data_IF_050503553112
#
_entry.id   IF_050503553112
#
_cell.length_a   1.000
_cell.length_b   1.000
_cell.length_c   1.000
_cell.angle_alpha   90.00
_cell.angle_beta   90.00
_cell.angle_gamma   90.00
#
_symmetry.space_group_name_H-M   'P 1'
#
loop_
_entity.id
_entity.type
_entity.pdbx_description
1 polymer ?
#
# COMPACT_ATOMS: atom_id res chain seq x y z
N UNK A 1 6.17 -4.06 -11.54
CA UNK A 1 5.17 -5.21 -10.89
C UNK A 1 4.61 -4.92 -9.63
N UNK A 2 5.24 -4.00 -8.66
CA UNK A 2 4.80 -2.94 -7.26
C UNK A 2 3.60 -2.39 -7.73
N UNK A 3 3.44 -2.03 -9.26
CA UNK A 3 2.67 -1.43 -9.97
C UNK A 3 0.67 -1.61 -9.45
N UNK A 4 0.41 -3.00 -9.25
CA UNK A 4 -0.65 -3.32 -8.91
C UNK A 4 -0.72 -3.32 -7.18
N UNK A 5 0.09 -3.35 -6.69
CA UNK A 5 0.26 -3.18 -5.54
C UNK A 5 -0.08 -2.05 -4.38
N UNK A 6 -0.36 -0.86 -4.56
CA UNK A 6 -0.50 0.65 -4.28
C UNK A 6 -2.07 0.54 -4.32
N UNK A 7 -2.64 -0.01 -5.71
CA UNK A 7 -3.66 0.48 -5.47
C UNK A 7 -5.01 -0.77 -4.86
N UNK A 8 -4.36 -1.96 -3.88
CA UNK A 8 -4.66 -2.40 -2.70
C UNK A 8 -4.38 -1.58 -1.98
N UNK A 9 -3.60 -1.01 -1.75
CA UNK A 9 -2.74 0.06 -0.43
C UNK A 9 -3.68 1.53 -0.44
N UNK A 10 -4.41 1.87 -1.15
CA UNK A 10 -4.99 3.02 -1.48
C UNK A 10 -5.82 2.96 -0.70
N UNK A 11 -7.20 1.91 -0.87
CA UNK A 11 -7.77 1.17 -0.19
C UNK A 11 -7.86 0.60 1.30
N UNK A 12 -6.51 -0.08 1.38
CA UNK A 12 -6.22 -0.13 2.56
C UNK A 12 -6.18 1.24 3.79
N UNK A 13 -5.49 2.17 3.09
CA UNK A 13 -5.02 3.31 3.94
C UNK A 13 -6.57 4.40 4.16
N UNK A 14 -7.17 4.47 2.60
CA UNK A 14 -8.48 4.84 2.37
C UNK A 14 -9.69 5.13 3.59
N UNK A 15 -9.41 3.00 3.90
CA UNK A 15 -11.00 3.23 5.33
C UNK A 15 -9.96 3.29 6.49
N UNK A 16 -8.96 3.32 6.83
CA UNK A 16 -8.43 3.92 8.06
C UNK A 16 -8.70 5.82 8.10
N UNK A 17 -9.00 6.70 7.09
CA UNK A 17 -9.25 7.88 7.53
C UNK A 17 -10.36 8.74 7.12
N UNK A 18 -11.31 8.70 8.01
CA UNK A 18 -12.13 9.65 7.07
C UNK A 18 -12.29 10.96 6.31
N UNK A 19 -11.22 11.31 5.96
CA UNK A 19 -10.75 12.51 5.11
C UNK A 19 -10.47 12.38 3.52
N UNK A 20 -10.94 11.68 2.61
CA UNK A 20 -9.94 11.75 1.52
C UNK A 20 -11.08 12.84 0.84
N UNK A 21 -10.31 13.85 1.35
CA UNK A 21 -11.06 15.47 0.68
C UNK A 21 -10.33 15.42 0.15
N UNK A 22 -10.93 15.55 -1.51
CA UNK A 22 -9.85 16.16 -2.63
C UNK A 22 -8.47 16.35 -2.26
N UNK A 23 -7.14 15.87 -3.29
CA UNK A 23 -6.04 16.35 -2.72
C UNK A 23 -5.53 16.97 -3.63
N UNK A 24 -6.91 17.92 -4.33
CA UNK A 24 -5.95 19.19 -5.20
C UNK A 24 -6.99 20.11 -5.33
N UNK A 25 -6.60 21.77 -5.39
CA UNK A 25 -7.78 22.16 -5.46
C UNK A 25 -7.64 21.64 -6.94
N UNK A 26 -8.95 21.51 -7.42
CA UNK A 26 -9.27 21.51 -8.90
C UNK A 26 -8.94 22.36 -9.74
N UNK A 27 -7.57 22.15 -10.53
CA UNK A 27 -7.35 23.19 -11.91
C UNK A 27 -8.45 22.56 -12.65
N UNK A 28 -8.86 23.99 -12.96
CA UNK A 28 -10.05 23.56 -14.40
C UNK A 28 -9.24 23.23 -15.86
N UNK A 29 -9.45 21.44 -15.46
CA UNK A 29 -8.63 21.36 -16.68
C UNK A 29 -9.37 21.28 -17.81
N UNK A 30 -8.92 21.18 -18.77
CA UNK A 30 -9.44 21.47 -20.30
C UNK A 30 -10.39 20.05 -20.11
N UNK A 31 -11.67 20.12 -21.01
CA UNK A 31 -12.36 19.13 -21.44
C UNK A 31 -11.81 18.21 -21.64
N UNK A 32 -11.12 17.62 -22.03
CA UNK A 32 -10.04 16.33 -22.23
C UNK A 32 -10.64 15.20 -21.89
N UNK A 33 -10.95 13.63 -22.97
CA UNK A 33 -11.47 12.72 -22.24
C UNK A 33 -10.20 11.92 -21.26
N UNK A 34 -10.62 11.19 -20.35
CA UNK A 34 -9.46 10.22 -19.41
C UNK A 34 -8.70 9.48 -19.96
N UNK A 35 -7.52 9.77 -19.91
CA UNK A 35 -6.49 9.03 -20.25
C UNK A 35 -6.91 7.42 -20.65
N UNK A 36 -6.39 6.47 -21.55
CA UNK A 36 -6.97 5.08 -21.62
C UNK A 36 -5.65 4.46 -21.52
N UNK A 37 -4.98 5.27 -21.24
CA UNK A 37 -3.23 4.35 -21.26
C UNK A 37 -1.75 4.91 -21.32
N UNK A 38 -0.83 4.92 -20.67
CA UNK A 38 0.30 5.30 -20.60
C UNK A 38 1.30 5.19 -21.56
N UNK A 39 2.37 5.88 -22.13
CA UNK A 39 3.04 5.26 -22.94
C UNK A 39 4.72 5.17 -22.08
N UNK A 40 5.92 4.01 -22.29
CA UNK A 40 6.69 3.92 -21.34
C UNK A 40 7.44 5.44 -21.47
N UNK A 41 7.36 6.35 -22.28
CA UNK A 41 8.34 7.87 -21.51
C UNK A 41 6.75 8.80 -20.30
N UNK A 42 5.84 8.82 -20.55
CA UNK A 42 4.90 8.36 -19.20
C UNK A 42 5.02 8.17 -17.85
N UNK A 43 4.54 6.65 -18.66
CA UNK A 43 5.78 5.99 -17.34
C UNK A 43 6.48 5.88 -16.30
N UNK A 44 7.27 6.47 -17.29
CA UNK A 44 9.08 6.58 -16.83
C UNK A 44 9.06 8.31 -16.06
N UNK A 45 8.61 9.20 -17.28
CA UNK A 45 8.42 10.59 -16.51
C UNK A 45 7.93 10.74 -14.99
N UNK A 46 6.25 9.97 -14.78
CA UNK A 46 5.53 9.74 -13.96
C UNK A 46 5.83 9.70 -12.22
N UNK A 47 7.08 8.38 -12.27
CA UNK A 47 7.85 7.49 -11.63
C UNK A 47 8.39 8.48 -10.97
N UNK A 48 9.22 8.75 -11.80
CA UNK A 48 10.66 10.21 -11.54
C UNK A 48 9.77 11.56 -10.65
N UNK A 49 8.81 11.93 -11.07
CA UNK A 49 7.84 12.65 -10.58
C UNK A 49 7.12 12.38 -9.35
N UNK A 50 6.58 11.16 -9.18
CA UNK A 50 6.38 10.88 -7.81
C UNK A 50 7.59 10.55 -6.99
N UNK A 51 9.04 10.37 -7.27
CA UNK A 51 10.18 10.35 -6.72
C UNK A 51 10.80 11.61 -6.38
N UNK A 52 10.06 12.76 -7.16
CA UNK A 52 10.90 13.94 -6.76
C UNK A 52 9.70 14.16 -5.86
N UNK A 53 8.34 13.82 -5.82
CA UNK A 53 7.75 14.42 -4.76
C UNK A 53 7.93 13.81 -3.01
N UNK A 54 7.98 12.45 -3.10
CA UNK A 54 8.57 11.61 -2.02
C UNK A 54 10.13 12.59 -1.05
N UNK A 55 10.58 12.79 -2.46
CA UNK A 55 12.21 13.87 -2.21
C UNK A 55 11.91 15.42 -1.70
N UNK A 56 11.10 16.25 -2.13
CA UNK A 56 10.61 17.44 -2.21
C UNK A 56 9.61 17.59 -1.74
N UNK A 57 9.97 18.88 -1.33
CA UNK A 57 8.40 20.10 -1.24
C UNK A 57 7.67 19.46 0.33
N UNK A 58 6.45 19.57 -0.11
CA UNK A 58 5.48 19.31 1.17
C UNK A 58 5.57 18.08 1.43
N UNK A 59 5.71 16.97 0.38
CA UNK A 59 5.33 15.64 1.09
C UNK A 59 6.74 15.14 1.50
N UNK A 60 8.00 15.64 1.15
CA UNK A 60 8.72 15.32 1.74
C UNK A 60 9.01 15.35 3.11
N UNK A 61 9.00 17.49 3.68
CA UNK A 61 8.40 17.67 4.76
C UNK A 61 7.64 16.94 5.73
N UNK A 62 6.38 16.46 4.80
CA UNK A 62 5.66 15.69 5.85
C UNK A 62 5.67 14.14 6.43
N UNK A 63 7.05 13.38 5.44
CA UNK A 63 7.62 12.13 6.22
C UNK A 63 8.72 12.97 6.90
N UNK A 64 9.61 14.03 6.99
CA UNK A 64 10.66 14.37 8.11
C UNK A 64 10.24 14.46 9.50
N UNK A 65 8.95 14.91 9.21
CA UNK A 65 7.56 15.38 10.71
C UNK A 65 7.46 14.16 10.94
N UNK A 66 6.96 12.99 10.50
CA UNK A 66 7.17 11.54 11.05
C UNK A 66 8.16 10.50 11.98
N UNK A 67 9.54 11.18 11.50
CA UNK A 67 10.41 10.92 11.67
C UNK A 67 10.50 11.86 13.36
N UNK A 68 10.56 13.19 13.28
CA UNK A 68 10.30 14.15 14.28
C UNK A 68 9.83 13.90 15.17
N UNK A 69 8.23 13.11 15.34
CA UNK A 69 7.50 12.35 16.04
C UNK A 69 7.37 10.93 16.39
N UNK A 70 8.79 10.61 16.89
CA UNK A 70 8.73 8.84 17.55
C UNK A 70 7.89 8.29 18.58
N UNK A 71 7.09 9.30 19.43
CA UNK A 71 6.23 8.65 20.27
C UNK A 71 4.63 8.32 20.15
N UNK A 72 4.69 8.72 18.76
CA UNK A 72 3.27 8.39 18.23
C UNK A 72 2.94 6.81 17.72
N UNK A 73 2.37 6.03 17.49
CA UNK A 73 2.59 5.03 17.70
C UNK A 73 2.70 4.65 16.35
N UNK A 74 3.91 3.53 15.72
CA UNK A 74 3.75 3.39 14.65
C UNK A 74 3.15 3.04 13.23
N UNK A 75 2.25 2.59 13.51
CA UNK A 75 0.83 2.02 12.69
C UNK A 75 0.35 3.29 12.28
N UNK A 76 0.60 4.56 13.46
CA UNK A 76 -0.50 5.82 13.07
C UNK A 76 0.56 6.85 11.89
N UNK A 77 2.22 6.42 12.24
CA UNK A 77 3.14 6.97 11.64
C UNK A 77 3.31 6.31 10.08
N UNK A 78 3.05 5.03 10.10
CA UNK A 78 3.05 4.31 8.91
C UNK A 78 1.54 4.90 7.56
N UNK A 79 0.21 4.96 8.52
CA UNK A 79 -0.65 5.01 7.86
C UNK A 79 -0.73 6.70 6.97
N UNK A 80 -0.06 7.70 8.08
CA UNK A 80 0.36 8.99 7.43
C UNK A 80 1.51 8.82 6.61
N UNK A 81 2.35 8.33 6.41
CA UNK A 81 3.23 7.82 5.09
C UNK A 81 2.43 7.69 4.40
N UNK A 82 1.89 6.52 4.01
CA UNK A 82 0.91 5.99 3.28
C UNK A 82 -0.03 6.92 2.88
N UNK A 83 -0.65 7.67 3.08
CA UNK A 83 -1.21 8.96 2.98
C UNK A 83 -0.43 10.15 2.33
N UNK A 84 0.93 10.08 2.85
CA UNK A 84 1.96 11.13 1.91
C UNK A 84 2.19 10.59 0.37
N UNK A 85 2.71 9.01 0.43
CA UNK A 85 2.73 8.58 -0.75
C UNK A 85 1.68 8.56 -1.88
N UNK A 86 0.24 8.55 -1.51
CA UNK A 86 -0.76 8.24 -2.12
C UNK A 86 -1.07 9.79 -2.38
N UNK A 87 -0.82 10.56 -1.83
CA UNK A 87 -1.07 12.12 -2.45
C UNK A 87 0.13 13.03 -3.35
N UNK A 88 1.64 12.65 -3.35
CA UNK A 88 1.88 12.32 -4.38
C UNK A 88 1.63 11.46 -5.64
N UNK A 89 1.54 10.75 -5.63
CA UNK A 89 0.22 9.59 -6.80
C UNK A 89 -0.58 10.66 -7.63
N UNK A 90 -1.46 11.44 -6.41
CA UNK A 90 -2.61 11.45 -6.96
C UNK A 90 -2.58 13.05 -7.46
N UNK A 91 -1.52 13.26 -7.14
CA UNK A 91 -0.49 14.98 -8.54
C UNK A 91 -0.30 14.37 -9.08
N UNK A 92 0.60 13.59 -9.14
CA UNK A 92 0.76 13.21 -10.35
C UNK A 92 -0.05 12.49 -11.22
N UNK A 93 -0.55 11.74 -10.84
CA UNK A 93 -1.87 11.13 -11.75
C UNK A 93 -2.73 12.47 -12.79
N UNK A 94 -2.86 13.32 -11.53
CA UNK A 94 -3.97 14.34 -12.25
C UNK A 94 -2.78 15.31 -13.74
N UNK A 95 -1.68 15.61 -13.21
CA UNK A 95 -0.64 16.19 -14.52
C UNK A 95 -0.73 15.52 -15.67
N UNK A 96 -1.24 13.92 -15.70
CA UNK A 96 -1.43 13.19 -16.63
C UNK A 96 -2.43 12.85 -16.78
N UNK A 97 -3.65 13.82 -16.22
CA UNK A 97 -5.09 13.83 -16.98
C UNK A 97 -6.03 12.96 -16.15
N UNK A 98 -5.44 12.09 -15.10
CA UNK A 98 -6.76 11.37 -14.28
C UNK A 98 -7.24 12.29 -13.59
N UNK A 99 -7.79 11.82 -13.14
CA UNK A 99 -9.11 11.86 -11.83
C UNK A 99 -7.87 12.09 -10.70
N UNK A 100 -8.20 13.22 -10.01
CA UNK A 100 -7.23 13.23 -8.54
C UNK A 100 -8.32 13.12 -7.34
N UNK A 101 -8.71 11.57 -7.80
CA UNK A 101 -9.77 10.30 -6.83
C UNK A 101 -9.16 9.71 -6.95
N UNK A 102 -9.75 8.45 -6.08
CA UNK A 102 -8.90 7.30 -5.75
C UNK A 102 -9.41 6.43 -7.19
N UNK A 103 -10.46 6.35 -7.80
CA UNK A 103 -10.22 5.98 -8.86
C UNK A 103 -9.65 6.01 -10.25
N UNK A 104 -9.10 7.85 -10.33
CA UNK A 104 -8.15 8.30 -11.13
C UNK A 104 -6.50 7.43 -10.79
N UNK A 105 -6.43 7.27 -9.51
CA UNK A 105 -5.03 6.68 -8.79
C UNK A 105 -5.21 4.84 -9.44
N UNK A 106 -6.21 4.85 -9.24
CA UNK A 106 -6.59 3.20 -9.69
C UNK A 106 -6.24 3.05 -10.97
N UNK A 107 -6.91 4.07 -12.02
CA UNK A 107 -6.65 4.11 -13.45
C UNK A 107 -5.22 4.29 -13.91
N UNK A 108 -4.76 5.21 -13.25
CA UNK A 108 -3.47 5.53 -13.56
C UNK A 108 -2.39 3.95 -13.14
N UNK A 109 -2.69 4.14 -12.16
CA UNK A 109 -1.46 2.69 -11.54
C UNK A 109 -2.00 1.23 -12.42
N UNK A 110 -3.07 1.44 -12.59
CA UNK A 110 -3.55 0.02 -13.80
C UNK A 110 -2.26 0.70 -15.03
N UNK A 111 -2.61 1.51 -15.92
CA UNK A 111 -2.07 2.01 -17.08
C UNK A 111 -0.93 1.95 -16.80
N UNK A 112 0.08 2.46 -15.68
CA UNK A 112 1.27 1.96 -15.66
C UNK A 112 2.14 1.08 -15.85
N UNK A 113 1.01 0.33 -14.60
CA UNK A 113 1.44 -1.76 -14.80
C UNK A 113 1.10 -2.26 -16.00
N UNK A 114 0.44 -1.33 -16.93
CA UNK A 114 0.04 -2.33 -18.17
C UNK A 114 1.37 -1.29 -19.20
N UNK A 115 1.79 -0.17 -19.25
CA UNK A 115 3.39 0.55 -19.70
C UNK A 115 4.12 -0.05 -19.33
N UNK A 116 4.48 -0.63 -17.88
CA UNK A 116 5.81 -1.53 -17.88
C UNK A 116 6.13 -2.41 -17.83
N UNK A 117 5.11 -2.94 -18.30
CA UNK A 117 4.56 -4.88 -18.68
C UNK A 117 5.03 -4.42 -20.63
N UNK A 118 5.03 -3.86 -21.55
CA UNK A 118 5.55 -3.59 -22.53
C UNK A 118 6.83 -2.77 -22.76
N UNK A 119 7.07 -2.10 -21.82
CA UNK A 119 8.48 -1.20 -22.23
C UNK A 119 9.70 -1.62 -22.79
N UNK A 120 9.73 -2.86 -22.38
CA UNK A 120 10.98 -3.37 -22.91
C UNK A 120 12.00 -3.55 -21.81
N UNK A 121 13.00 -4.51 -21.31
CA UNK A 121 13.93 -5.02 -20.19
C UNK A 121 14.21 -3.95 -19.82
N UNK A 122 15.03 -2.70 -20.34
CA UNK A 122 15.66 -1.83 -19.56
C UNK A 122 14.74 -0.75 -19.19
N UNK A 123 13.91 -0.09 -19.58
CA UNK A 123 12.92 0.85 -18.71
C UNK A 123 11.90 -0.30 -17.81
N UNK A 124 11.38 -1.43 -17.96
CA UNK A 124 11.39 -2.48 -16.97
C UNK A 124 12.08 -2.38 -16.19
N UNK A 125 13.60 -2.39 -15.99
CA UNK A 125 13.86 -2.46 -14.97
C UNK A 125 14.50 -1.13 -14.27
N UNK A 126 14.57 -0.18 -14.99
CA UNK A 126 14.06 1.47 -14.21
C UNK A 126 13.36 1.99 -13.45
N UNK A 127 12.33 1.42 -14.06
CA UNK A 127 10.68 1.36 -13.09
C UNK A 127 10.63 1.07 -12.11
N UNK A 128 11.40 -0.28 -12.28
CA UNK A 128 11.68 -0.89 -10.76
C UNK A 128 12.63 -0.42 -9.63
N UNK A 129 13.54 0.14 -10.49
CA UNK A 129 14.71 1.17 -10.05
C UNK A 129 13.87 2.66 -8.85
N UNK A 130 13.37 3.32 -9.66
CA UNK A 130 12.59 4.33 -9.40
C UNK A 130 11.51 4.02 -8.15
N UNK A 131 10.64 2.80 -8.17
CA UNK A 131 9.64 2.07 -7.37
C UNK A 131 10.35 1.61 -6.05
N UNK A 132 11.65 1.32 -6.35
CA UNK A 132 12.44 1.03 -5.18
C UNK A 132 13.10 2.82 -4.29
N UNK A 133 13.29 3.28 -4.75
CA UNK A 133 14.04 4.43 -4.56
C UNK A 133 12.54 5.16 -4.06
N UNK A 134 11.18 4.94 -4.72
CA UNK A 134 10.67 5.77 -3.56
C UNK A 134 10.22 5.41 -2.74
N UNK A 135 9.82 3.95 -2.25
CA UNK A 135 9.94 3.08 -0.62
C UNK A 135 11.27 3.16 -0.28
N UNK A 136 12.65 3.25 -0.37
CA UNK A 136 13.77 3.93 0.28
C UNK A 136 13.42 5.06 1.06
N UNK A 137 13.45 6.17 0.16
CA UNK A 137 12.58 7.63 0.56
C UNK A 137 11.57 7.77 1.68
N UNK A 138 10.68 6.98 1.40
CA UNK A 138 9.54 7.19 2.60
C UNK A 138 10.19 6.11 3.81
N UNK A 139 10.28 5.50 3.46
CA UNK A 139 11.74 4.19 4.71
C UNK A 139 12.33 5.73 5.36
N UNK A 140 13.50 5.74 4.77
CA UNK A 140 14.50 7.09 5.33
C UNK A 140 13.91 8.16 5.76
N UNK A 141 12.98 8.86 5.41
CA UNK A 141 12.08 10.46 5.86
C UNK A 141 11.15 10.03 6.80
N UNK A 142 10.35 8.87 6.44
CA UNK A 142 9.36 8.51 7.82
C UNK A 142 9.47 8.15 8.97
N UNK A 143 10.90 7.46 9.29
CA UNK A 143 10.77 6.33 9.96
C UNK A 143 12.80 6.46 10.07
N UNK A 144 13.76 6.65 9.26
CA UNK A 144 14.55 6.87 9.70
C UNK A 144 15.55 5.54 9.51
N UNK A 145 14.80 4.57 8.68
CA UNK A 145 15.11 3.47 8.48
C UNK A 145 15.69 3.39 6.83
N UNK A 146 16.60 2.21 7.17
CA UNK A 146 16.78 1.53 5.49
C UNK A 146 16.02 0.56 5.28
N UNK A 147 15.41 -0.32 3.96
CA UNK A 147 14.95 -1.10 3.44
C UNK A 147 15.94 -2.59 3.89
N UNK A 148 14.96 -3.38 4.54
CA UNK A 148 15.34 -4.59 5.08
C UNK A 148 14.84 -5.73 3.82
N UNK A 149 15.80 -6.18 3.13
CA UNK A 149 15.32 -7.32 1.79
C UNK A 149 14.52 -8.60 2.83
N UNK A 150 13.95 -9.26 1.69
CA UNK A 150 13.02 -10.67 2.26
C UNK A 150 13.79 -11.71 1.17
N UNK A 151 13.90 -12.65 1.34
CA UNK A 151 13.72 -13.72 0.07
C UNK A 151 12.25 -13.93 -0.13
N UNK A 152 12.24 -14.59 -1.04
CA UNK A 152 10.92 -15.05 -1.39
C UNK A 152 10.33 -15.99 -0.87
N UNK A 153 11.10 -17.04 -0.17
CA UNK A 153 10.94 -18.42 0.77
C UNK A 153 10.78 -17.79 1.67
N UNK A 154 10.89 -16.70 2.60
CA UNK A 154 10.59 -15.94 3.33
C UNK A 154 9.38 -15.23 3.60
N UNK A 155 9.11 -14.55 2.55
CA UNK A 155 7.60 -13.89 1.78
C UNK A 155 6.38 -15.09 1.96
N UNK A 156 7.13 -16.13 1.69
CA UNK A 156 5.90 -17.22 1.47
C UNK A 156 5.26 -18.37 2.95
N UNK A 157 6.53 -18.00 3.42
CA UNK A 157 6.42 -18.67 4.68
C UNK A 157 6.24 -17.91 5.55
N UNK A 158 6.06 -16.93 5.52
CA UNK A 158 5.41 -15.54 6.61
C UNK A 158 4.09 -15.37 6.17
N UNK A 159 3.81 -15.57 4.85
CA UNK A 159 2.60 -15.27 4.37
C UNK A 159 1.58 -16.45 4.82
N UNK A 160 2.01 -17.92 5.00
CA UNK A 160 1.35 -18.79 5.02
C UNK A 160 1.29 -18.94 6.40
N UNK A 161 2.19 -18.32 7.39
CA UNK A 161 2.32 -17.86 8.99
C UNK A 161 0.97 -17.44 9.63
N UNK A 162 1.04 -16.30 8.30
CA UNK A 162 -0.48 -14.91 9.01
C UNK A 162 -1.61 -15.71 8.30
N UNK A 163 -1.49 -16.46 7.14
CA UNK A 163 -3.08 -17.27 7.05
C UNK A 163 -3.53 -18.16 8.15
N UNK A 164 -2.84 -18.71 8.39
CA UNK A 164 -3.24 -19.78 9.70
C UNK A 164 -3.11 -19.22 10.63
N UNK A 165 -2.52 -18.27 11.64
CA UNK A 165 -2.75 -17.13 12.52
C UNK A 165 -4.29 -16.77 12.87
N UNK A 166 -4.10 -16.10 11.66
CA UNK A 166 -5.82 -14.88 11.24
C UNK A 166 -6.81 -16.11 11.02
N UNK A 167 -7.14 -17.58 10.96
CA UNK A 167 -7.50 -18.73 10.59
C UNK A 167 -7.56 -19.92 12.34
N UNK A 168 -6.74 -19.31 13.11
CA UNK A 168 -6.47 -19.87 14.13
C UNK A 168 -7.00 -18.66 15.83
N UNK A 169 -5.99 -19.15 16.77
CA UNK A 169 -6.14 -18.61 17.91
C UNK A 169 -6.54 -16.85 18.13
N UNK A 170 -4.96 -16.69 16.83
CA UNK A 170 -4.36 -15.02 17.03
C UNK A 170 -6.35 -14.36 16.32
N UNK A 171 -6.84 -14.95 15.45
CA UNK A 171 -8.06 -14.85 14.55
C UNK A 171 -9.52 -14.55 15.62
N UNK A 172 -9.00 -15.88 16.21
CA UNK A 172 -10.16 -15.78 17.62
C UNK A 172 -9.74 -14.99 18.58
N UNK A 173 -9.03 -14.51 18.74
CA UNK A 173 -8.59 -13.71 19.86
C UNK A 173 -9.14 -12.18 19.59
N UNK A 174 -8.92 -12.08 18.41
CA UNK A 174 -9.29 -10.91 17.32
C UNK A 174 -11.16 -10.63 17.31
N UNK A 175 -11.43 -11.96 17.74
CA UNK A 175 -13.25 -11.97 17.17
C UNK A 175 -14.09 -11.54 17.75
N UNK A 176 -13.92 -11.07 19.59
CA UNK A 176 -14.78 -9.84 19.99
C UNK A 176 -14.98 -8.60 18.96
N UNK A 177 -13.69 -8.19 18.59
CA UNK A 177 -13.52 -6.58 18.33
C UNK A 177 -13.77 -6.57 16.77
N UNK A 178 -13.87 -7.85 15.87
CA UNK A 178 -14.06 -7.79 14.58
C UNK A 178 -16.00 -8.22 14.91
N UNK A 179 -16.83 -8.71 15.35
CA UNK A 179 -17.91 -8.64 15.91
C UNK A 179 -18.18 -7.68 16.82
N UNK A 180 -17.95 -6.81 17.31
CA UNK A 180 -18.34 -5.27 17.42
C UNK A 180 -18.44 -4.73 16.34
N UNK A 181 -17.81 -4.54 15.30
CA UNK A 181 -17.95 -3.54 14.16
C UNK A 181 -18.42 -4.10 13.16
N UNK A 182 -19.76 -5.32 13.34
CA UNK A 182 -20.57 -5.97 12.61
C UNK A 182 -21.98 -5.17 12.24
N UNK A 183 -22.48 -4.99 10.83
CA UNK A 183 -23.96 -4.12 10.76
C UNK A 183 -23.19 -2.88 9.98
N UNK A 184 -21.87 -2.65 9.85
CA UNK A 184 -21.17 -1.35 9.06
C UNK A 184 -20.28 -1.61 8.50
N UNK A 185 -20.21 -1.99 7.53
CA UNK A 185 -19.40 -2.69 6.70
C UNK A 185 -18.00 -1.65 6.78
N UNK A 186 -18.01 -0.56 6.52
CA UNK A 186 -16.74 0.34 6.75
C UNK A 186 -16.03 0.29 8.24
N UNK A 187 -16.54 0.07 9.49
CA UNK A 187 -16.30 -0.19 10.36
C UNK A 187 -15.93 -1.47 10.11
N UNK A 188 -16.57 -2.55 9.71
CA UNK A 188 -15.54 -4.22 9.74
C UNK A 188 -14.97 -3.85 9.00
N UNK A 189 -14.92 -3.49 7.79
CA UNK A 189 -13.28 -3.03 7.24
C UNK A 189 -11.95 -2.86 7.95
N UNK A 190 -11.96 -1.56 8.31
CA UNK A 190 -11.28 -1.32 9.37
C UNK A 190 -11.04 -1.68 10.23
N UNK A 191 -11.81 -2.74 11.35
CA UNK A 191 -11.61 -3.52 12.18
C UNK A 191 -10.79 -4.98 11.52
N UNK A 192 -10.65 -5.55 10.26
CA UNK A 192 -10.58 -7.10 9.80
C UNK A 192 -8.91 -5.95 9.33
N UNK A 193 -8.78 -4.83 8.75
CA UNK A 193 -7.45 -4.56 8.68
C UNK A 193 -6.48 -4.27 10.14
N UNK A 194 -7.05 -3.64 10.91
CA UNK A 194 -6.17 -3.70 12.09
C UNK A 194 -5.72 -5.07 12.67
N UNK A 195 -6.92 -6.06 12.51
CA UNK A 195 -6.84 -7.50 13.19
C UNK A 195 -5.88 -8.50 12.40
N UNK A 196 -5.52 -7.71 10.91
CA UNK A 196 -4.49 -8.13 9.84
C UNK A 196 -3.55 -7.26 9.97
N UNK A 197 -3.31 -6.68 10.58
CA UNK A 197 -1.94 -5.49 10.89
C UNK A 197 -1.10 -6.39 12.28
N UNK A 198 -2.35 -5.95 13.57
CA UNK A 198 -2.33 -6.75 14.74
C UNK A 198 -1.43 -8.57 14.07
N UNK A 199 -2.11 -8.93 13.13
CA UNK A 199 -1.09 -10.60 13.34
C UNK A 199 -0.05 -10.83 12.70
N UNK A 200 0.43 -9.52 11.23
CA UNK A 200 1.37 -9.37 11.22
C UNK A 200 2.42 -9.05 12.12
N UNK A 201 2.58 -7.56 12.66
CA UNK A 201 2.65 -7.52 14.15
C UNK A 201 3.12 -8.70 14.67
N UNK A 202 2.78 -9.48 15.30
CA UNK A 202 3.27 -10.30 16.66
C UNK A 202 3.80 -11.58 15.66
N UNK A 203 3.70 -11.66 13.96
CA UNK A 203 4.60 -12.73 13.52
C UNK A 203 5.61 -12.34 13.44
N UNK A 204 5.95 -11.15 12.94
CA UNK A 204 6.90 -10.22 12.17
C UNK A 204 8.48 -10.76 12.76
N UNK A 205 8.73 -10.98 14.53
CA UNK A 205 9.78 -11.51 14.98
C UNK A 205 10.37 -12.53 14.24
N UNK A 206 9.30 -13.63 14.13
CA UNK A 206 9.84 -15.08 13.32
C UNK A 206 10.72 -15.15 12.51
N UNK A 207 10.82 -13.90 11.09
CA UNK A 207 11.26 -13.84 10.68
C UNK A 207 12.11 -12.40 10.48
N UNK A 208 13.13 -12.37 11.53
CA UNK A 208 13.45 -11.06 12.07
C UNK A 208 13.39 -9.87 11.55
N UNK A 209 11.74 -9.52 11.83
CA UNK A 209 11.51 -8.15 11.62
C UNK A 209 11.03 -7.80 13.01
N UNK A 210 11.85 -7.37 14.31
CA UNK A 210 11.79 -6.85 14.99
C UNK A 210 10.75 -5.61 15.33
N UNK A 211 10.05 -5.47 16.64
CA UNK A 211 9.43 -4.51 16.89
C UNK A 211 8.82 -3.52 15.34
N UNK A 212 8.82 -1.82 16.67
CA UNK A 212 7.90 -0.89 15.08
C UNK A 212 8.77 -0.39 14.41
N UNK A 213 10.05 -0.43 14.02
CA UNK A 213 10.80 -0.56 13.12
C UNK A 213 10.70 -1.72 11.97
N UNK A 214 10.89 -2.71 12.88
CA UNK A 214 10.96 -4.00 11.98
C UNK A 214 9.35 -4.35 11.11
N UNK A 215 7.97 -3.54 11.89
CA UNK A 215 6.71 -4.24 11.28
C UNK A 215 6.97 -2.76 9.68
N UNK A 216 7.38 -1.97 9.67
CA UNK A 216 7.27 -0.93 8.95
C UNK A 216 8.41 -1.26 7.27
N UNK A 217 9.81 -1.90 7.88
CA UNK A 217 10.53 -2.49 6.75
C UNK A 217 9.57 -3.95 6.15
N UNK A 218 9.30 -4.68 7.30
CA UNK A 218 8.35 -5.80 6.54
C UNK A 218 7.46 -5.49 5.76
N UNK A 219 6.60 -4.42 6.05
CA UNK A 219 5.32 -3.77 5.09
C UNK A 219 6.17 -3.94 3.57
N UNK A 220 7.02 -3.07 3.75
CA UNK A 220 7.95 -2.21 2.77
C UNK A 220 8.52 -3.57 1.77
N UNK A 221 9.04 -5.11 2.42
CA UNK A 221 9.41 -6.21 1.99
C UNK A 221 8.39 -6.87 1.44
N UNK A 222 7.12 -7.06 2.06
CA UNK A 222 6.16 -7.37 1.54
C UNK A 222 5.17 -7.14 0.49
N UNK A 223 5.71 -5.85 0.19
CA UNK A 223 4.98 -5.70 -0.90
C UNK A 223 5.79 -5.68 -2.21
N UNK A 224 6.82 -6.27 -2.18
CA UNK A 224 7.95 -6.59 -3.31
C UNK A 224 7.42 -8.00 -3.85
N UNK A 225 6.36 -8.58 -3.03
CA UNK A 225 6.65 -10.20 -2.95
C UNK A 225 4.70 -10.40 -3.27
N UNK A 226 4.15 -9.24 -3.72
CA UNK A 226 2.86 -9.43 -3.57
C UNK A 226 2.35 -9.90 -4.79
N UNK A 227 3.20 -10.19 -5.67
CA UNK A 227 2.81 -11.07 -7.14
C UNK A 227 3.35 -12.01 -7.06
N UNK A 228 3.54 -12.47 -6.54
CA UNK A 228 4.26 -14.23 -6.10
C UNK A 228 2.71 -14.61 -5.75
N UNK A 229 2.12 -15.88 -6.80
CA UNK A 229 0.84 -16.38 -6.08
C UNK A 229 0.96 -16.94 -5.16
N UNK A 230 1.54 -17.37 -4.48
CA UNK A 230 1.61 -18.40 -2.81
C UNK A 230 1.23 -17.25 -1.88
N UNK A 231 2.14 -16.05 -2.00
CA UNK A 231 1.86 -14.70 -1.13
C UNK A 231 0.63 -14.32 -1.24
N UNK A 232 0.34 -14.00 -2.70
CA UNK A 232 -1.37 -13.59 -2.62
C UNK A 232 -2.17 -14.66 -2.07
N UNK A 233 -2.65 -15.87 -2.73
CA UNK A 233 -3.27 -16.80 -1.95
C UNK A 233 -3.38 -16.41 -0.44
N UNK A 234 -2.24 -16.64 -0.05
CA UNK A 234 -2.22 -16.88 1.42
C UNK A 234 -2.45 -15.12 2.04
N UNK A 235 -2.20 -14.04 1.85
CA UNK A 235 -2.74 -12.95 2.06
C UNK A 235 -4.40 -12.74 1.75
N UNK A 236 -5.40 -13.43 0.65
CA UNK A 236 -6.77 -13.91 0.65
C UNK A 236 -7.02 -14.82 1.80
N UNK A 237 -6.46 -15.57 1.41
CA UNK A 237 -6.69 -16.55 2.75
C UNK A 237 -7.12 -16.01 4.01
N UNK A 238 -5.85 -15.09 4.43
CA UNK A 238 -5.76 -14.45 5.58
C UNK A 238 -7.31 -12.94 5.82
N UNK A 239 -7.05 -12.35 4.74
CA UNK A 239 -8.15 -11.41 4.72
C UNK A 239 -9.98 -12.21 4.97
N UNK A 240 -10.19 -13.21 4.25
CA UNK A 240 -11.11 -13.95 4.03
C UNK A 240 -11.42 -14.37 5.78
N UNK A 241 -10.39 -15.19 6.06
CA UNK A 241 -10.98 -15.89 7.79
C UNK A 241 -10.86 -14.44 8.45
N UNK A 242 -11.08 -13.22 8.43
CA UNK A 242 -11.12 -12.23 8.89
C UNK A 242 -12.46 -11.43 9.11
N UNK A 243 -12.66 -11.47 7.55
CA UNK A 243 -13.75 -10.98 6.82
C UNK A 243 -15.04 -11.55 7.71
N UNK A 244 -15.08 -12.93 7.39
CA UNK A 244 -16.13 -14.21 8.02
C UNK A 244 -16.26 -13.41 9.64
N UNK A 245 -14.97 -13.57 10.04
CA UNK A 245 -15.41 -13.25 11.96
C UNK A 245 -15.71 -11.57 12.43
N UNK A 246 -15.71 -10.74 10.82
CA UNK A 246 -16.62 -9.44 11.19
C UNK A 246 -18.12 -9.60 10.48
N UNK A 247 -17.99 -10.87 9.76
CA UNK A 247 -19.33 -10.80 9.16
C UNK A 247 -19.87 -10.34 8.36
N UNK A 248 -18.65 -9.71 7.48
CA UNK A 248 -18.59 -8.90 6.05
C UNK A 248 -18.12 -10.12 4.81
N UNK A 249 -18.79 -9.71 3.54
CA UNK A 249 -18.05 -10.94 2.40
C UNK A 249 -17.06 -10.32 1.80
N UNK A 250 -16.00 -10.88 1.78
CA UNK A 250 -14.47 -10.61 1.28
C UNK A 250 -14.73 -9.66 -0.14
N UNK A 251 -13.24 -8.98 -0.23
CA UNK A 251 -13.11 -8.25 -1.54
C UNK A 251 -13.17 -9.65 -2.73
N UNK A 252 -14.00 -9.56 -3.66
CA UNK A 252 -13.83 -10.55 -4.54
C UNK A 252 -12.52 -9.84 -5.50
N UNK A 253 -11.30 -10.64 -5.61
CA UNK A 253 -10.29 -10.38 -7.10
C UNK A 253 -10.86 -10.00 -7.61
N UNK A 254 -10.62 -9.17 -8.58
CA UNK A 254 -10.94 -8.48 -10.12
C UNK A 254 -10.64 -10.46 -10.67
N UNK A 255 -11.75 -10.20 -11.95
CA UNK A 255 -11.50 -11.35 -12.76
C UNK A 255 -9.96 -11.21 -13.41
N UNK A 256 -9.49 -12.06 -14.02
CA UNK A 256 -8.30 -11.74 -14.16
C UNK A 256 -7.93 -12.14 -15.79
#
# INVERSE_FOLDING_TARGET
>A
MLLRTTARLGRRVAEQTHAWKRFSTPAAAPDLPPPTSLSKAQALSSSRIVLDFVRLGVSGRRLDALAAAPEAPVADRWVQAMQVLVGAQAHTAAAFGYEASEKGIISYRHHLGLAAQSAGPEALEELKSLDKEVWEEVLLRGFALSPKPMAPEAAREFAGKVAAAAAGDLGDALAADLAAAKGDAQKASGAVMRALAAVQTELAPTIGYDGADGYVQLQVALMEHLADPAVAHATQAATHALCARAGITPPTSPPQ
#
